data_IF_527628647447
#
_entry.id   IF_527628647447
#
_cell.length_a   1.000
_cell.length_b   1.000
_cell.length_c   1.000
_cell.angle_alpha   90.00
_cell.angle_beta   90.00
_cell.angle_gamma   90.00
#
_symmetry.space_group_name_H-M   'P 1'
#
loop_
_entity.id
_entity.type
_entity.pdbx_description
1 polymer ?
#
# COMPACT_ATOMS: atom_id res chain seq x y z
N UNK A 1 25.82 -28.99 -6.72
CA UNK A 1 25.75 -28.26 -5.40
C UNK A 1 24.75 -28.33 -4.72
N UNK A 2 23.46 -29.05 -5.35
CA UNK A 2 22.84 -29.39 -4.79
C UNK A 2 22.38 -30.51 -3.65
N UNK A 3 23.01 -31.51 -4.14
CA UNK A 3 23.36 -32.84 -3.63
C UNK A 3 24.32 -33.06 -2.41
N UNK A 4 24.83 -32.29 -2.08
CA UNK A 4 26.09 -32.79 -1.30
C UNK A 4 25.20 -31.82 0.43
N UNK A 5 24.72 -31.24 0.04
CA UNK A 5 23.81 -30.06 1.38
C UNK A 5 22.77 -31.12 1.86
N UNK A 6 21.46 -32.29 1.24
CA UNK A 6 21.00 -32.91 1.35
C UNK A 6 21.80 -34.08 2.15
N UNK A 7 22.40 -34.53 1.98
CA UNK A 7 23.47 -35.74 2.24
C UNK A 7 23.76 -35.43 3.67
N UNK A 8 24.64 -33.81 4.05
CA UNK A 8 25.15 -33.61 5.25
C UNK A 8 23.97 -33.54 6.19
N UNK A 9 22.64 -32.90 6.08
CA UNK A 9 21.58 -32.67 6.92
C UNK A 9 20.84 -34.15 6.99
N UNK A 10 20.97 -34.96 6.25
CA UNK A 10 20.49 -36.23 6.80
C UNK A 10 21.19 -36.86 7.69
N UNK A 11 22.68 -37.02 7.48
CA UNK A 11 23.54 -37.49 8.52
C UNK A 11 23.73 -36.79 9.89
N UNK A 12 23.62 -35.22 10.16
CA UNK A 12 23.16 -34.82 11.47
C UNK A 12 22.23 -35.32 12.20
N UNK A 13 20.95 -35.24 11.35
CA UNK A 13 19.83 -35.98 12.02
C UNK A 13 19.55 -37.12 12.74
N UNK A 14 20.00 -38.16 11.96
CA UNK A 14 20.47 -39.00 12.23
C UNK A 14 21.12 -39.36 13.43
N UNK A 15 22.51 -38.65 13.68
CA UNK A 15 23.25 -38.59 14.89
C UNK A 15 22.78 -37.68 16.15
N UNK A 16 21.96 -36.88 15.84
CA UNK A 16 21.14 -35.37 16.84
C UNK A 16 19.95 -36.71 16.98
N UNK A 17 19.41 -37.61 17.20
CA UNK A 17 18.43 -38.17 17.28
C UNK A 17 16.98 -37.20 16.96
N UNK A 18 17.39 -35.70 16.49
CA UNK A 18 16.03 -35.92 16.09
C UNK A 18 14.50 -36.15 15.15
N UNK A 19 13.95 -36.74 15.55
CA UNK A 19 12.60 -37.27 14.86
C UNK A 19 11.96 -36.21 13.87
N UNK A 20 12.51 -36.58 12.20
CA UNK A 20 11.74 -35.84 11.49
C UNK A 20 10.14 -35.20 11.49
N UNK A 21 9.66 -35.50 12.83
CA UNK A 21 8.50 -35.38 13.23
C UNK A 21 8.43 -34.04 14.47
N UNK A 22 9.36 -33.85 14.80
CA UNK A 22 9.58 -32.60 15.35
C UNK A 22 10.35 -31.39 14.76
N UNK A 23 10.19 -31.20 13.39
CA UNK A 23 10.90 -30.65 12.39
C UNK A 23 9.47 -29.45 11.74
N UNK A 24 8.62 -29.82 12.44
CA UNK A 24 7.28 -29.25 11.55
C UNK A 24 6.51 -28.59 13.09
N UNK A 25 7.41 -27.32 13.56
CA UNK A 25 7.19 -26.61 14.60
C UNK A 25 6.54 -25.69 13.55
N UNK A 26 5.16 -25.10 13.11
CA UNK A 26 4.80 -23.68 12.35
C UNK A 26 5.98 -23.09 13.08
N UNK A 27 6.46 -22.26 11.77
CA UNK A 27 7.09 -21.11 11.43
C UNK A 27 6.17 -20.02 12.28
N UNK A 28 7.25 -18.96 13.20
CA UNK A 28 5.97 -17.80 13.86
C UNK A 28 5.77 -16.56 12.23
N UNK A 29 4.92 -16.29 12.31
CA UNK A 29 4.11 -15.73 10.88
C UNK A 29 4.72 -14.17 11.13
N UNK A 30 5.32 -13.72 10.30
CA UNK A 30 5.94 -12.35 10.48
C UNK A 30 5.49 -11.55 8.82
N UNK A 31 4.73 -10.35 9.23
CA UNK A 31 3.93 -9.80 8.05
C UNK A 31 4.41 -8.19 7.98
N UNK A 32 5.30 -7.82 7.04
CA UNK A 32 5.53 -6.66 6.94
C UNK A 32 4.80 -6.17 5.20
N UNK A 33 4.76 -4.63 5.59
CA UNK A 33 4.22 -4.17 4.24
C UNK A 33 4.88 -2.68 4.22
N UNK A 34 5.03 -1.87 3.16
CA UNK A 34 5.51 -0.93 2.73
C UNK A 34 3.79 0.13 2.83
N UNK A 35 4.35 1.71 2.15
CA UNK A 35 3.14 2.21 1.87
C UNK A 35 3.12 1.95 0.29
N UNK A 36 2.20 2.19 -0.16
CA UNK A 36 1.87 1.69 -1.69
C UNK A 36 2.33 3.36 -2.77
N UNK A 37 2.58 2.81 -3.74
CA UNK A 37 3.49 3.96 -4.57
C UNK A 37 1.91 4.40 -5.06
N UNK A 38 2.02 5.71 -5.00
CA UNK A 38 0.98 6.85 -5.63
C UNK A 38 1.22 6.93 -6.80
N UNK A 39 0.11 6.49 -7.94
CA UNK A 39 0.63 6.93 -9.42
C UNK A 39 0.34 7.22 -10.23
N UNK A 40 0.35 8.59 -9.71
CA UNK A 40 0.46 10.00 -10.26
C UNK A 40 1.59 10.33 -10.87
N UNK A 41 2.99 9.63 -10.78
CA UNK A 41 3.96 10.03 -11.75
C UNK A 41 4.75 9.05 -11.61
N UNK A 42 6.38 8.36 -12.12
CA UNK A 42 7.12 7.89 -11.59
C UNK A 42 7.96 8.07 -10.06
N UNK A 43 8.06 6.67 -9.50
CA UNK A 43 8.61 6.92 -8.42
C UNK A 43 10.06 7.50 -7.95
N UNK A 44 10.21 8.11 -6.97
CA UNK A 44 11.70 8.70 -7.21
C UNK A 44 12.32 7.48 -5.68
N UNK A 45 13.82 8.56 -5.73
CA UNK A 45 14.67 7.83 -4.58
C UNK A 45 13.63 7.27 -3.44
N UNK A 46 13.07 8.26 -2.31
CA UNK A 46 12.47 8.14 -1.13
C UNK A 46 11.69 7.15 -1.15
N UNK A 47 10.74 6.68 -2.07
CA UNK A 47 10.04 5.44 -2.19
C UNK A 47 11.16 4.09 -2.53
N UNK A 48 11.81 4.49 -3.59
CA UNK A 48 12.93 3.51 -3.37
C UNK A 48 13.42 2.74 -2.32
N UNK A 49 13.95 4.29 -1.23
CA UNK A 49 14.48 3.41 -0.01
C UNK A 49 13.49 3.09 0.74
N UNK A 50 12.50 3.48 0.81
CA UNK A 50 11.41 2.55 1.68
C UNK A 50 11.01 0.85 1.42
N UNK A 51 11.05 1.04 0.38
CA UNK A 51 11.35 -0.52 -0.31
C UNK A 51 12.26 -1.52 -0.04
N UNK A 52 13.48 -0.91 -0.18
CA UNK A 52 14.69 -1.43 -0.02
C UNK A 52 15.04 -1.29 1.67
N UNK A 53 14.44 -0.59 3.08
CA UNK A 53 14.46 -0.63 3.82
C UNK A 53 13.25 -1.77 4.67
N UNK A 54 12.07 -2.31 4.24
CA UNK A 54 11.26 -3.07 3.86
C UNK A 54 12.02 -4.24 4.05
N UNK A 55 12.50 -4.88 2.78
CA UNK A 55 12.85 -5.62 1.97
C UNK A 55 14.60 -6.33 2.75
N UNK A 56 15.16 -5.40 3.45
CA UNK A 56 16.25 -6.15 3.93
C UNK A 56 15.61 -6.57 5.41
N UNK A 57 14.62 -6.05 6.14
CA UNK A 57 13.87 -6.40 6.93
C UNK A 57 13.27 -8.22 6.64
N UNK A 58 12.50 -7.78 6.17
CA UNK A 58 11.59 -8.98 5.55
C UNK A 58 12.93 -10.19 5.29
N UNK A 59 14.20 -9.88 4.84
CA UNK A 59 15.04 -10.97 4.07
C UNK A 59 15.81 -11.15 6.08
N UNK A 60 16.08 -10.59 6.86
CA UNK A 60 16.24 -10.55 7.76
C UNK A 60 15.85 -11.92 8.58
N UNK A 61 14.00 -11.46 8.80
CA UNK A 61 13.78 -12.25 9.17
C UNK A 61 13.52 -13.52 8.95
N UNK A 62 13.37 -13.83 7.49
CA UNK A 62 13.49 -15.15 6.81
C UNK A 62 14.78 -15.84 7.31
N UNK A 63 15.70 -15.42 7.55
CA UNK A 63 16.99 -15.99 7.91
C UNK A 63 17.11 -16.00 9.62
N UNK A 64 16.17 -15.65 9.99
CA UNK A 64 15.72 -15.67 11.61
C UNK A 64 15.28 -16.81 11.45
N UNK A 65 14.58 -17.42 10.49
CA UNK A 65 13.70 -18.33 10.57
C UNK A 65 12.25 -18.64 10.69
N UNK A 66 11.42 -16.76 10.50
CA UNK A 66 10.12 -16.59 10.22
C UNK A 66 9.56 -17.12 8.81
N UNK A 67 8.48 -17.47 9.12
CA UNK A 67 7.28 -17.73 7.58
C UNK A 67 6.96 -15.93 7.75
N UNK A 68 7.62 -15.00 6.58
CA UNK A 68 7.87 -14.13 5.93
C UNK A 68 6.50 -13.65 5.29
N UNK A 69 5.65 -12.39 4.84
CA UNK A 69 4.84 -12.40 4.38
C UNK A 69 5.20 -10.95 3.83
N UNK A 70 6.34 -10.02 2.80
CA UNK A 70 6.12 -8.77 2.62
C UNK A 70 5.34 -8.61 1.66
N UNK A 71 4.56 -7.32 1.48
CA UNK A 71 3.63 -6.55 0.59
C UNK A 71 3.72 -5.21 0.52
N UNK A 72 3.71 -4.91 -0.81
CA UNK A 72 3.69 -3.62 -1.47
C UNK A 72 2.87 -3.51 -2.49
N UNK A 73 3.05 -2.36 -3.37
CA UNK A 73 1.66 -1.84 -4.11
C UNK A 73 2.03 -0.94 -4.79
N UNK A 74 0.82 -0.47 -5.52
CA UNK A 74 0.33 0.95 -5.56
C UNK A 74 -0.61 1.37 -5.46
N UNK A 75 -1.29 2.64 -5.31
CA UNK A 75 -2.25 3.63 -4.50
C UNK A 75 -2.71 3.80 -6.52
N UNK A 76 -3.90 3.80 -6.72
CA UNK A 76 -4.22 4.04 -8.07
C UNK A 76 -5.27 4.66 -8.45
N UNK A 77 -6.26 5.44 -7.02
CA UNK A 77 -7.35 6.68 -7.92
C UNK A 77 -6.89 7.88 -7.11
N UNK A 78 -8.09 9.06 -7.78
CA UNK A 78 -7.91 10.06 -7.58
C UNK A 78 -7.91 11.01 -8.56
N UNK A 79 -8.67 12.32 -8.34
CA UNK A 79 -8.78 13.76 -9.60
C UNK A 79 -7.48 13.90 -10.35
N UNK A 80 -6.49 13.89 -9.54
CA UNK A 80 -4.73 13.95 -10.05
C UNK A 80 -4.38 12.98 -11.11
N UNK A 81 -4.81 11.61 -10.83
CA UNK A 81 -4.46 10.96 -12.17
C UNK A 81 -5.29 10.70 -13.18
N UNK A 82 -6.66 11.13 -12.70
CA UNK A 82 -7.77 11.25 -13.90
C UNK A 82 -7.08 12.54 -14.89
N UNK A 83 -6.80 14.16 -13.84
CA UNK A 83 -6.25 14.79 -15.00
C UNK A 83 -5.28 14.35 -15.92
N UNK A 84 -4.46 13.81 -15.47
CA UNK A 84 -2.72 13.57 -16.03
C UNK A 84 -3.04 12.39 -17.37
N UNK A 85 -4.22 11.22 -16.93
CA UNK A 85 -4.76 10.67 -18.01
C UNK A 85 -5.08 11.25 -19.56
N UNK A 86 -6.19 12.19 -18.51
CA UNK A 86 -7.03 12.98 -20.00
C UNK A 86 -5.49 14.15 -20.57
N UNK A 87 -4.62 14.64 -19.85
CA UNK A 87 -3.59 15.38 -20.49
C UNK A 87 -2.46 14.49 -21.12
N UNK A 88 -2.48 13.16 -21.44
CA UNK A 88 -1.81 11.97 -21.83
C UNK A 88 -2.69 11.67 -22.87
N UNK A 89 -4.22 12.26 -23.47
CA UNK A 89 -4.72 11.71 -24.00
C UNK A 89 -5.35 10.16 -24.33
N UNK A 90 -5.52 9.27 -22.89
CA UNK A 90 -5.61 8.05 -22.81
C UNK A 90 -6.32 7.87 -21.46
N UNK A 91 -7.46 6.71 -21.23
CA UNK A 91 -7.92 5.87 -20.05
C UNK A 91 -6.94 6.17 -18.28
N UNK A 92 -7.43 6.70 -17.79
CA UNK A 92 -7.06 6.47 -16.24
C UNK A 92 -6.51 5.45 -16.08
N UNK A 93 -7.31 4.42 -16.77
CA UNK A 93 -7.01 2.70 -16.28
C UNK A 93 -5.80 2.22 -17.41
N UNK A 94 -5.32 2.76 -18.25
CA UNK A 94 -4.21 2.65 -19.20
C UNK A 94 -2.86 3.51 -18.26
N UNK A 95 -3.39 4.59 -17.99
CA UNK A 95 -2.40 5.50 -17.26
C UNK A 95 -1.75 5.00 -15.95
N UNK A 96 -2.62 4.14 -14.92
CA UNK A 96 -2.28 3.13 -13.85
C UNK A 96 -1.49 2.17 -14.41
N UNK A 97 -1.84 1.32 -15.23
CA UNK A 97 -1.16 0.48 -16.16
C UNK A 97 0.16 0.70 -16.63
N UNK A 98 0.46 1.87 -16.72
CA UNK A 98 2.02 2.01 -17.20
C UNK A 98 2.57 2.33 -16.12
N UNK A 99 1.91 3.17 -15.00
CA UNK A 99 2.63 3.85 -13.99
C UNK A 99 3.27 2.63 -12.97
N UNK A 100 2.21 1.70 -13.14
CA UNK A 100 2.40 0.61 -11.93
C UNK A 100 3.39 -0.21 -12.33
N UNK A 101 3.15 -0.58 -13.71
CA UNK A 101 4.15 -1.38 -14.52
C UNK A 101 5.63 -1.02 -14.47
N UNK A 102 5.90 0.23 -14.50
CA UNK A 102 7.09 0.27 -13.98
C UNK A 102 7.85 0.66 -12.54
N UNK A 103 6.74 1.27 -11.28
CA UNK A 103 7.08 0.99 -10.29
C UNK A 103 7.19 -0.61 -10.05
N UNK A 104 6.96 -1.80 -10.18
CA UNK A 104 7.24 -3.07 -10.41
C UNK A 104 8.47 -3.12 -11.05
N UNK A 105 8.70 -2.76 -12.13
CA UNK A 105 9.98 -3.15 -12.64
C UNK A 105 11.17 -2.42 -11.88
N UNK A 106 10.65 -1.36 -11.52
CA UNK A 106 11.77 -0.78 -10.53
C UNK A 106 12.34 -1.69 -9.30
N UNK A 107 11.12 -2.30 -8.41
CA UNK A 107 11.19 -3.37 -7.56
C UNK A 107 11.53 -3.65 -7.75
N UNK A 108 11.32 -4.59 -8.92
CA UNK A 108 12.77 -5.88 -9.29
C UNK A 108 13.99 -5.67 -9.82
N UNK A 109 14.31 -4.45 -10.06
CA UNK A 109 15.50 -4.34 -10.12
C UNK A 109 16.25 -3.94 -9.11
N UNK A 110 15.65 -2.72 -8.41
CA UNK A 110 16.36 -3.24 -7.14
C UNK A 110 16.20 -4.95 -6.12
N UNK A 111 15.39 -5.85 -6.60
CA UNK A 111 16.13 -7.33 -6.39
C UNK A 111 15.12 -7.11 -5.17
N UNK A 112 14.11 -6.43 -4.91
CA UNK A 112 13.20 -6.46 -3.64
C UNK A 112 12.43 -7.97 -3.82
N UNK A 113 12.80 -8.48 -2.54
CA UNK A 113 11.66 -10.09 -2.16
C UNK A 113 10.19 -9.92 -1.66
N UNK A 114 9.76 -9.24 -2.20
CA UNK A 114 7.95 -8.65 -1.95
C UNK A 114 7.32 -10.13 -2.25
N UNK A 115 6.46 -10.69 -1.75
CA UNK A 115 5.58 -11.91 -1.64
C UNK A 115 4.26 -11.30 -2.48
N UNK A 116 3.77 -10.60 -2.30
CA UNK A 116 2.73 -9.32 -3.08
C UNK A 116 3.07 -8.25 -3.60
N UNK A 117 2.20 -7.95 -5.01
CA UNK A 117 2.27 -6.49 -5.12
C UNK A 117 0.99 -6.29 -5.76
N UNK A 118 0.25 -5.63 -4.58
CA UNK A 118 -1.16 -5.34 -4.82
C UNK A 118 -1.37 -4.04 -5.06
N UNK A 119 -2.65 -4.13 -6.65
CA UNK A 119 -2.93 -3.02 -6.93
C UNK A 119 -4.07 -2.65 -6.34
N UNK A 120 -4.64 -1.18 -6.00
CA UNK A 120 -6.10 -0.59 -5.27
C UNK A 120 -7.36 -1.08 -6.46
N UNK A 121 -7.06 -1.07 -7.70
CA UNK A 121 -7.95 -1.60 -9.12
C UNK A 121 -7.83 -2.78 -8.98
N UNK A 122 -6.97 -3.56 -8.41
CA UNK A 122 -7.32 -4.82 -8.69
C UNK A 122 -8.56 -5.91 -7.97
N UNK A 123 -9.41 -6.48 -9.03
CA UNK A 123 -10.42 -6.63 -8.42
C UNK A 123 -10.94 -7.26 -7.09
N UNK A 124 -9.78 -8.38 -6.73
CA UNK A 124 -9.74 -8.39 -5.39
C UNK A 124 -9.53 -8.16 -4.12
N UNK A 125 -8.92 -6.97 -4.34
CA UNK A 125 -8.72 -5.51 -3.62
C UNK A 125 -10.19 -4.77 -3.33
N UNK A 126 -10.69 -4.65 -4.46
CA UNK A 126 -12.16 -4.06 -4.52
C UNK A 126 -12.74 -4.72 -3.78
N UNK A 127 -13.27 -6.08 -4.23
CA UNK A 127 -14.27 -6.68 -3.43
C UNK A 127 -14.35 -7.22 -2.09
N UNK A 128 -12.58 -6.50 -1.69
CA UNK A 128 -12.76 -6.39 0.05
C UNK A 128 -12.98 -5.54 0.82
N UNK A 129 -12.26 -4.43 0.16
CA UNK A 129 -13.04 -2.96 0.57
C UNK A 129 -14.30 -2.83 0.27
N UNK A 130 -15.18 -3.62 -0.60
CA UNK A 130 -16.53 -3.44 -0.70
C UNK A 130 -17.41 -3.73 0.31
N UNK A 131 -16.75 -5.06 0.40
CA UNK A 131 -17.34 -6.33 1.93
C UNK A 131 -16.96 -5.11 3.24
N UNK A 132 -16.07 -4.53 3.16
CA UNK A 132 -15.51 -3.94 4.72
C UNK A 132 -16.53 -2.79 4.94
N UNK A 133 -16.37 -1.86 3.89
CA UNK A 133 -16.97 -0.50 3.63
C UNK A 133 -18.83 -0.82 4.09
N UNK A 134 -18.96 -1.62 2.92
CA UNK A 134 -20.68 -2.47 3.59
C UNK A 134 -20.51 -2.67 4.95
N UNK A 135 -19.93 -3.43 5.67
CA UNK A 135 -20.56 -3.87 7.10
C UNK A 135 -19.98 -2.76 7.87
N UNK A 136 -19.31 -1.86 7.74
CA UNK A 136 -19.38 -0.35 8.49
C UNK A 136 -20.47 0.56 8.36
N UNK A 137 -20.98 0.76 6.81
CA UNK A 137 -21.97 1.41 6.50
C UNK A 137 -23.37 0.79 7.53
N UNK A 138 -23.18 -0.60 7.44
CA UNK A 138 -24.26 -1.59 7.66
C UNK A 138 -25.03 -1.03 9.52
N UNK A 139 -23.10 -0.99 9.94
CA UNK A 139 -22.99 -0.69 11.30
C UNK A 139 -23.60 0.62 11.99
N UNK A 140 -23.87 1.92 11.35
CA UNK A 140 -24.30 2.99 11.55
C UNK A 140 -22.63 3.73 11.28
N UNK A 141 -21.45 3.20 11.53
CA UNK A 141 -20.09 3.93 11.55
C UNK A 141 -19.61 4.67 9.70
N UNK A 142 -20.22 3.95 9.11
CA UNK A 142 -20.29 4.92 7.92
C UNK A 142 -21.28 5.92 7.42
N UNK A 143 -21.27 6.95 7.07
CA UNK A 143 -22.50 7.59 6.53
C UNK A 143 -22.23 8.48 5.74
N UNK A 144 -23.59 9.26 5.16
CA UNK A 144 -23.58 9.63 3.95
C UNK A 144 -23.76 11.14 4.29
N UNK A 145 -23.07 12.37 3.62
CA UNK A 145 -23.38 13.87 4.14
C UNK A 145 -21.82 14.74 2.67
N UNK A 146 -22.69 15.65 3.42
CA UNK A 146 -22.03 16.85 2.15
C UNK A 146 -20.86 17.72 2.65
N UNK A 147 -19.66 17.86 2.04
CA UNK A 147 -18.56 18.87 2.71
C UNK A 147 -18.16 19.91 1.70
N UNK A 148 -18.50 20.97 1.71
CA UNK A 148 -17.91 22.40 1.28
C UNK A 148 -16.82 22.95 1.64
N UNK A 149 -15.92 23.57 0.91
CA UNK A 149 -14.62 23.64 1.17
C UNK A 149 -13.68 24.37 -0.20
N UNK A 150 -12.66 24.54 0.20
CA UNK A 150 -11.76 25.30 -0.75
C UNK A 150 -11.07 24.17 -1.12
N UNK A 151 -10.92 23.37 -2.31
CA UNK A 151 -10.23 22.20 -2.84
C UNK A 151 -8.93 22.70 -3.65
N UNK A 152 -8.16 21.73 -2.98
CA UNK A 152 -6.45 21.83 -3.54
C UNK A 152 -6.06 20.81 -4.43
N UNK A 153 -6.50 20.89 -5.41
CA UNK A 153 -5.68 19.31 -6.82
C UNK A 153 -4.55 19.00 -6.15
N UNK A 154 -3.73 19.85 -6.38
CA UNK A 154 -2.16 19.03 -6.21
C UNK A 154 -1.90 18.41 -4.72
N UNK A 155 -2.53 19.32 -3.83
CA UNK A 155 -2.73 18.32 -2.81
C UNK A 155 -3.74 17.21 -2.38
N UNK A 156 -4.73 17.12 -3.11
CA UNK A 156 -6.45 16.67 -2.75
C UNK A 156 -6.62 16.63 -1.29
N UNK A 157 -6.59 17.64 -1.03
CA UNK A 157 -6.86 18.10 0.48
C UNK A 157 -8.18 19.36 0.28
N UNK A 158 -9.16 19.74 1.22
CA UNK A 158 -10.00 20.64 1.50
C UNK A 158 -10.01 21.88 2.74
N UNK A 159 -9.58 22.49 2.45
CA UNK A 159 -9.19 23.69 3.60
C UNK A 159 -11.22 24.74 3.63
N UNK A 160 -10.84 25.21 4.96
CA UNK A 160 -11.48 26.25 4.34
C UNK A 160 -11.08 27.77 4.89
N UNK A 161 -11.52 28.55 3.66
CA UNK A 161 -11.34 29.70 3.97
C UNK A 161 -9.87 30.58 4.53
N UNK A 162 -10.99 30.45 6.21
CA UNK A 162 -10.07 30.85 7.38
C UNK A 162 -8.41 30.20 6.78
N UNK A 163 -8.07 28.70 6.79
CA UNK A 163 -6.93 28.44 6.93
C UNK A 163 -6.14 28.59 5.65
N UNK A 164 -6.85 29.04 4.32
CA UNK A 164 -5.71 29.76 3.75
C UNK A 164 -4.70 30.94 3.57
N UNK A 165 -3.60 30.79 3.33
CA UNK A 165 -2.70 31.88 3.43
C UNK A 165 -2.62 32.93 1.64
N UNK A 166 -3.16 33.97 1.89
CA UNK A 166 -3.11 34.85 0.80
C UNK A 166 -4.08 34.22 -0.46
N UNK A 167 -5.36 33.83 0.00
CA UNK A 167 -6.17 32.92 -0.49
C UNK A 167 -5.68 31.64 -1.46
N UNK A 168 -4.77 31.16 -0.61
CA UNK A 168 -4.00 30.06 -1.42
C UNK A 168 -3.72 28.73 -0.62
N UNK A 169 -3.38 28.00 -1.55
CA UNK A 169 -3.19 26.79 -0.40
C UNK A 169 -2.22 26.44 0.86
N UNK A 170 -2.11 26.72 2.39
CA UNK A 170 -1.68 26.55 2.66
C UNK A 170 -0.05 25.60 2.63
N UNK A 171 -0.19 24.49 2.17
CA UNK A 171 1.13 23.54 1.96
C UNK A 171 1.51 23.36 1.03
N UNK A 172 0.92 24.20 -0.22
CA UNK A 172 1.75 23.68 -1.37
C UNK A 172 1.97 25.58 -2.35
N UNK A 173 1.20 26.19 -1.41
CA UNK A 173 1.35 27.52 -2.54
C UNK A 173 0.08 27.80 -3.32
N UNK A 174 -0.66 26.73 -3.94
CA UNK A 174 -1.21 26.42 -5.24
C UNK A 174 -2.93 26.91 -4.85
N UNK A 175 -3.15 27.20 -6.14
CA UNK A 175 -4.53 27.57 -6.82
C UNK A 175 -5.36 26.60 -5.86
N UNK A 176 -6.27 27.04 -5.05
CA UNK A 176 -7.79 26.33 -4.41
C UNK A 176 -8.96 26.92 -5.17
N UNK A 177 -10.24 25.75 -5.40
CA UNK A 177 -11.37 26.44 -5.86
C UNK A 177 -12.36 25.98 -4.63
N UNK A 178 -13.61 26.46 -4.72
CA UNK A 178 -14.88 26.24 -3.94
C UNK A 178 -15.03 24.45 -4.58
N UNK A 179 -15.32 23.76 -4.02
CA UNK A 179 -15.76 22.18 -4.02
C UNK A 179 -17.05 22.29 -3.48
N UNK A 180 -18.12 21.40 -3.75
CA UNK A 180 -18.96 20.62 -3.13
C UNK A 180 -18.70 19.67 -3.39
N UNK A 181 -18.99 17.87 -2.54
CA UNK A 181 -19.22 16.89 -2.65
C UNK A 181 -19.87 16.23 -1.50
N UNK A 182 -20.95 15.17 -2.37
CA UNK A 182 -21.19 14.37 -1.20
C UNK A 182 -20.02 13.15 -0.80
N UNK A 183 -20.54 12.70 0.12
CA UNK A 183 -19.15 11.86 0.48
C UNK A 183 -19.48 10.88 1.61
N UNK A 184 -19.13 10.15 2.01
CA UNK A 184 -19.07 9.04 3.08
C UNK A 184 -17.82 9.53 3.85
N UNK A 185 -18.68 9.64 4.98
CA UNK A 185 -17.75 9.98 6.65
C UNK A 185 -17.84 8.44 7.59
N UNK A 186 -16.66 9.09 7.93
CA UNK A 186 -16.66 7.49 8.88
C UNK A 186 -16.75 8.16 10.63
N UNK A 187 -17.15 7.44 11.47
CA UNK A 187 -17.01 8.02 12.85
C UNK A 187 -16.05 7.34 13.57
N UNK A 188 -14.87 8.06 13.56
CA UNK A 188 -13.84 7.75 13.95
C UNK A 188 -13.84 7.58 15.49
N UNK A 189 -14.02 8.69 15.73
CA UNK A 189 -14.09 9.54 17.27
C UNK A 189 -14.70 7.98 18.24
N UNK A 190 -16.09 7.03 17.85
CA UNK A 190 -16.41 5.85 17.92
C UNK A 190 -15.32 5.17 18.70
N UNK A 191 -14.31 5.40 17.85
CA UNK A 191 -12.94 3.92 17.73
C UNK A 191 -11.82 4.82 18.83
N UNK A 192 -11.93 5.76 19.16
CA UNK A 192 -10.52 6.76 19.81
C UNK A 192 -10.15 6.72 21.30
N UNK A 193 -10.95 5.93 21.99
CA UNK A 193 -10.59 4.79 23.37
C UNK A 193 -9.86 3.22 23.38
N UNK A 194 -10.11 3.15 21.88
CA UNK A 194 -9.23 1.56 21.50
C UNK A 194 -8.42 2.09 20.53
N UNK A 195 -8.36 3.00 19.91
CA UNK A 195 -6.30 3.19 20.18
C UNK A 195 -5.74 3.83 20.65
#
# INVERSE_FOLDING_TARGET
>A
VGSEMCIRDSVWNRLCGIKKEDLHMSKEKYYITTAIAYTSGKPHIGNTYEIILADAIARYKRAEGYDVYFQTGTDEHGQKIQEKAEAAGISPKEFVDQVSGEVKRIWDLVNSSYDNFVRTTDEDHEKQVQKIFKRLYDQGDIYKGAYEGMYCTPCESFWTESQLVDGKCPDCGGVVKPAKEEAYFFRMSKYADKL
#
